data_IF_861883681171
#
_entry.id   IF_861883681171
#
_cell.length_a   1.000
_cell.length_b   1.000
_cell.length_c   1.000
_cell.angle_alpha   90.00
_cell.angle_beta   90.00
_cell.angle_gamma   90.00
#
_symmetry.space_group_name_H-M   'P 1'
#
loop_
_entity.id
_entity.type
_entity.pdbx_description
1 polymer ?
#
# COMPACT_ATOMS: atom_id res chain seq x y z
N UNK A 1 8.91 -1.47 30.87
CA UNK A 1 8.06 -2.61 29.95
C UNK A 1 8.56 -2.54 28.44
N UNK A 2 9.22 -3.03 27.36
CA UNK A 2 9.34 -3.03 26.32
C UNK A 2 9.36 -4.74 25.82
N UNK A 3 8.45 -5.01 25.21
CA UNK A 3 8.71 -6.92 25.24
C UNK A 3 8.82 -7.03 23.60
N UNK A 4 9.60 -7.93 23.25
CA UNK A 4 10.18 -8.39 21.93
C UNK A 4 9.97 -9.65 22.03
N UNK A 5 10.25 -10.44 20.64
CA UNK A 5 11.04 -11.83 20.59
C UNK A 5 12.17 -11.80 20.28
N UNK A 6 12.34 -13.18 20.38
CA UNK A 6 13.66 -13.71 19.67
C UNK A 6 13.23 -15.01 19.04
N UNK A 7 13.87 -15.20 18.13
CA UNK A 7 13.82 -16.44 17.45
C UNK A 7 14.94 -17.00 17.13
N UNK A 8 14.97 -18.49 17.57
CA UNK A 8 16.75 -19.38 17.94
C UNK A 8 16.53 -19.94 16.74
N UNK A 9 17.30 -19.55 15.65
CA UNK A 9 16.87 -20.39 14.30
C UNK A 9 17.70 -21.98 14.28
N UNK A 10 18.92 -21.77 15.29
CA UNK A 10 19.69 -22.97 15.32
C UNK A 10 18.63 -24.43 16.13
N UNK A 11 17.57 -23.74 17.15
CA UNK A 11 16.67 -24.66 17.62
C UNK A 11 15.34 -24.85 16.94
N UNK A 12 14.95 -24.27 15.93
CA UNK A 12 13.85 -24.31 15.09
C UNK A 12 13.66 -25.15 13.99
N UNK A 13 12.70 -26.56 14.42
CA UNK A 13 12.79 -27.44 13.91
C UNK A 13 11.75 -27.39 12.62
N UNK A 14 10.91 -26.29 12.53
CA UNK A 14 9.96 -26.15 11.56
C UNK A 14 9.03 -27.01 12.00
N UNK A 15 8.22 -27.38 13.22
CA UNK A 15 7.35 -28.04 13.40
C UNK A 15 5.92 -27.50 13.60
N UNK A 16 5.69 -26.54 13.13
CA UNK A 16 4.30 -25.84 13.30
C UNK A 16 3.47 -25.74 13.98
N UNK A 17 3.87 -26.08 15.34
CA UNK A 17 3.15 -26.08 16.61
C UNK A 17 3.13 -24.52 16.84
N UNK A 18 3.83 -23.96 17.26
CA UNK A 18 3.23 -22.44 17.29
C UNK A 18 2.42 -21.41 16.48
N UNK A 19 2.00 -22.19 15.36
CA UNK A 19 1.14 -21.55 14.34
C UNK A 19 -0.16 -22.41 14.65
N UNK A 20 -0.52 -23.56 15.01
CA UNK A 20 -1.22 -24.02 15.14
C UNK A 20 -1.94 -23.66 16.65
N UNK A 21 -1.01 -23.49 17.74
CA UNK A 21 -1.28 -23.05 19.05
C UNK A 21 -1.86 -21.24 19.06
N UNK A 22 -1.49 -20.47 17.71
CA UNK A 22 -1.22 -19.47 17.50
C UNK A 22 -2.96 -19.09 17.14
N UNK A 23 -3.28 -19.85 16.55
CA UNK A 23 -4.59 -19.86 15.80
C UNK A 23 -5.83 -20.64 16.59
N UNK A 24 -5.16 -21.88 17.34
CA UNK A 24 -6.32 -21.97 18.55
C UNK A 24 -6.86 -20.89 19.56
N UNK A 25 -5.99 -20.28 19.98
CA UNK A 25 -5.85 -19.84 21.02
C UNK A 25 -6.58 -17.98 20.55
N UNK A 26 -6.51 -17.93 19.56
CA UNK A 26 -7.68 -16.78 18.61
C UNK A 26 -8.35 -16.76 17.56
N UNK A 27 -8.87 -17.98 17.54
CA UNK A 27 -9.58 -18.87 16.92
C UNK A 27 -9.92 -17.50 15.30
N UNK A 28 -8.30 -17.76 15.35
CA UNK A 28 -7.43 -17.77 14.07
C UNK A 28 -8.66 -18.26 12.63
N UNK A 29 -9.02 -17.64 11.43
CA UNK A 29 -9.73 -18.26 10.91
C UNK A 29 -8.94 -18.94 9.65
N UNK A 30 -9.44 -19.78 8.28
CA UNK A 30 -8.95 -20.57 7.42
C UNK A 30 -8.24 -19.45 6.07
N UNK A 31 -7.24 -20.16 5.89
CA UNK A 31 -6.26 -19.22 5.23
C UNK A 31 -5.62 -18.04 5.41
N UNK A 32 -5.65 -17.77 6.79
CA UNK A 32 -5.33 -16.35 7.29
C UNK A 32 -4.28 -16.85 8.71
N UNK A 33 -3.21 -16.68 9.48
CA UNK A 33 -2.63 -16.26 10.38
C UNK A 33 -1.82 -15.70 10.70
N UNK A 34 -1.63 -15.50 12.48
CA UNK A 34 -1.16 -14.00 12.92
C UNK A 34 0.74 -14.70 13.14
N UNK A 35 0.86 -15.90 12.62
CA UNK A 35 2.44 -16.43 13.01
C UNK A 35 2.78 -18.12 11.72
N UNK A 36 3.37 -17.69 11.34
CA UNK A 36 3.71 -19.37 10.23
C UNK A 36 5.30 -19.16 10.15
N UNK A 37 5.25 -20.22 9.74
CA UNK A 37 6.98 -21.21 9.18
C UNK A 37 6.95 -20.66 7.88
N UNK A 38 8.32 -20.24 7.51
CA UNK A 38 8.49 -20.01 5.74
C UNK A 38 9.74 -21.46 6.25
N UNK A 39 9.62 -22.26 4.77
CA UNK A 39 10.91 -23.32 4.90
C UNK A 39 11.91 -22.83 3.51
N UNK A 40 12.70 -22.91 3.72
CA UNK A 40 13.72 -22.92 2.53
C UNK A 40 14.38 -23.87 2.74
N UNK A 41 14.76 -24.01 1.22
CA UNK A 41 15.75 -25.63 0.91
C UNK A 41 16.66 -25.18 0.07
N UNK A 42 17.89 -25.41 0.35
CA UNK A 42 19.39 -25.06 -0.57
C UNK A 42 19.97 -26.19 -0.85
N UNK A 43 21.26 -26.23 -2.07
CA UNK A 43 21.88 -27.14 -1.67
C UNK A 43 21.45 -28.20 -2.81
N UNK A 44 22.80 -29.29 -3.14
CA UNK A 44 22.70 -30.63 -3.88
C UNK A 44 22.89 -31.67 -3.24
N UNK A 45 22.26 -32.45 -3.50
CA UNK A 45 22.08 -33.96 -2.88
C UNK A 45 23.85 -34.19 -3.08
N UNK A 46 24.24 -34.61 -2.07
CA UNK A 46 24.17 -35.07 -0.48
C UNK A 46 24.74 -33.52 0.62
N UNK A 47 25.20 -32.46 -0.19
CA UNK A 47 25.08 -31.45 0.89
C UNK A 47 23.86 -30.59 0.95
N UNK A 48 22.52 -30.82 1.00
CA UNK A 48 21.23 -29.97 1.25
C UNK A 48 21.13 -29.82 2.53
N UNK A 49 20.65 -28.42 2.41
CA UNK A 49 20.27 -27.98 3.80
C UNK A 49 18.60 -27.82 3.65
N UNK A 50 18.02 -27.35 4.98
CA UNK A 50 16.62 -26.84 5.56
C UNK A 50 16.95 -25.93 6.09
N UNK A 51 15.95 -24.81 6.44
CA UNK A 51 15.98 -23.86 6.80
C UNK A 51 14.87 -23.09 7.60
N UNK A 52 14.70 -23.09 8.63
CA UNK A 52 13.25 -22.50 9.31
C UNK A 52 13.00 -21.01 9.82
N UNK A 53 12.49 -20.69 8.97
CA UNK A 53 11.92 -19.63 9.70
C UNK A 53 10.84 -18.97 10.05
N UNK A 54 10.94 -18.73 11.38
CA UNK A 54 9.15 -18.16 11.97
C UNK A 54 8.76 -16.54 11.71
N UNK A 55 7.88 -16.19 11.28
CA UNK A 55 7.21 -14.98 10.82
C UNK A 55 5.98 -14.71 11.25
N UNK A 56 6.10 -13.33 11.64
CA UNK A 56 4.92 -12.98 12.51
C UNK A 56 5.24 -11.04 12.57
N UNK A 57 4.12 -10.69 12.90
CA UNK A 57 4.65 -9.23 13.34
C UNK A 57 5.74 -8.55 14.16
N UNK A 58 6.31 -7.69 13.89
CA UNK A 58 7.47 -7.50 14.12
C UNK A 58 7.75 -6.36 15.66
N UNK A 59 6.29 -6.21 15.69
CA UNK A 59 5.99 -4.69 17.03
C UNK A 59 6.67 -3.92 17.40
N UNK A 60 6.78 -3.47 15.34
CA UNK A 60 7.66 -2.12 15.57
C UNK A 60 7.57 -0.51 16.18
N UNK A 61 9.19 -0.51 16.73
CA UNK A 61 9.02 0.92 17.39
C UNK A 61 8.38 2.30 16.95
N UNK A 62 9.18 2.45 15.57
CA UNK A 62 8.58 3.20 14.61
C UNK A 62 7.87 2.43 13.67
N UNK A 63 6.10 2.17 13.84
CA UNK A 63 5.26 1.23 13.39
C UNK A 63 4.44 2.12 12.52
N UNK A 64 4.91 1.62 11.05
CA UNK A 64 4.20 2.35 9.89
C UNK A 64 2.64 2.04 10.14
N UNK A 65 1.82 0.74 10.31
CA UNK A 65 1.14 0.75 10.36
C UNK A 65 -0.05 1.48 11.36
N UNK A 66 0.38 1.88 12.44
CA UNK A 66 -0.27 3.14 13.19
C UNK A 66 -0.19 3.94 12.85
N UNK A 67 0.86 4.81 12.33
CA UNK A 67 0.88 6.10 11.33
C UNK A 67 -0.11 6.54 9.96
N UNK A 68 -0.51 5.22 9.52
CA UNK A 68 -1.28 5.05 8.37
C UNK A 68 -2.55 4.90 8.26
N UNK A 69 -2.92 4.03 9.79
CA UNK A 69 -4.32 3.82 10.66
C UNK A 69 -4.90 5.18 10.24
N UNK A 70 -6.35 5.25 9.64
CA UNK A 70 -7.09 6.77 9.81
C UNK A 70 -7.95 6.96 11.08
N UNK A 71 -8.15 5.89 11.86
CA UNK A 71 -8.96 5.60 13.15
C UNK A 71 -8.43 5.18 14.43
N UNK A 72 -7.45 5.15 14.54
CA UNK A 72 -6.56 4.93 15.69
C UNK A 72 -6.74 3.74 16.16
N UNK A 73 -7.26 2.34 14.85
CA UNK A 73 -7.64 1.28 15.31
C UNK A 73 -5.91 0.49 15.33
N UNK A 74 -5.06 0.77 15.01
CA UNK A 74 -3.45 -0.07 15.53
C UNK A 74 -3.16 1.21 15.85
N UNK A 75 -2.58 0.85 17.49
CA UNK A 75 -1.58 1.65 18.50
C UNK A 75 -0.94 1.00 18.86
N UNK A 76 0.02 1.84 19.44
CA UNK A 76 1.63 1.31 20.30
C UNK A 76 1.27 1.73 21.66
N UNK A 77 1.40 0.61 22.65
CA UNK A 77 0.96 0.70 23.89
C UNK A 77 2.20 0.91 24.50
N UNK A 78 2.15 1.16 25.93
CA UNK A 78 3.10 1.43 26.99
C UNK A 78 4.39 0.67 26.72
N UNK A 79 4.03 -0.58 26.91
CA UNK A 79 4.80 -1.70 27.24
C UNK A 79 5.50 -1.88 25.90
N UNK A 80 5.35 -1.44 24.65
CA UNK A 80 5.91 -1.33 23.41
C UNK A 80 5.51 -2.75 22.23
N UNK A 81 3.85 -3.29 23.23
CA UNK A 81 3.13 -3.78 22.23
C UNK A 81 2.27 -3.34 20.90
N UNK A 82 2.33 -3.33 19.87
CA UNK A 82 1.78 -2.41 18.97
C UNK A 82 0.61 -3.58 18.73
N UNK A 83 -1.09 -3.26 18.86
CA UNK A 83 -2.16 -3.31 19.04
C UNK A 83 -2.76 -2.81 18.27
N UNK A 84 -4.35 -3.88 18.18
CA UNK A 84 -5.21 -2.84 17.31
C UNK A 84 -6.62 -3.69 17.97
N UNK A 85 -7.36 -2.59 17.77
CA UNK A 85 -9.40 -2.29 18.15
C UNK A 85 -10.30 -2.90 16.40
N UNK A 86 -10.16 -3.93 16.41
CA UNK A 86 -11.20 -3.84 15.67
C UNK A 86 -12.48 -3.66 15.96
N UNK A 87 -12.91 -2.87 16.84
CA UNK A 87 -14.63 -2.39 16.81
C UNK A 87 -13.87 -1.03 16.59
N UNK A 88 -12.92 -0.04 16.36
CA UNK A 88 -12.86 0.88 15.69
C UNK A 88 -12.23 0.84 13.90
N UNK A 89 -12.07 -0.02 13.52
CA UNK A 89 -11.28 -1.04 11.97
C UNK A 89 -12.57 -0.52 11.06
N UNK A 90 -12.30 0.36 9.66
CA UNK A 90 -13.13 0.84 8.92
C UNK A 90 -12.54 -0.08 7.74
N UNK A 91 -11.33 -1.66 7.93
CA UNK A 91 -11.29 -1.92 6.67
C UNK A 91 -10.60 -1.14 5.76
N UNK A 92 -10.16 -0.09 5.49
CA UNK A 92 -9.43 0.52 4.59
C UNK A 92 -8.10 -0.14 3.96
N UNK A 93 -7.43 -1.37 4.74
CA UNK A 93 -6.07 -2.36 4.00
C UNK A 93 -4.96 -1.01 3.89
N UNK A 94 -4.95 -0.11 4.57
CA UNK A 94 -3.64 0.90 4.34
C UNK A 94 -2.92 0.46 5.32
N UNK A 95 -3.00 -0.39 6.56
CA UNK A 95 -2.06 -0.87 7.42
C UNK A 95 -1.45 -1.50 6.38
N UNK A 96 -2.22 -2.66 5.71
CA UNK A 96 -1.42 -3.63 5.46
C UNK A 96 -0.22 -3.30 3.68
N UNK A 97 -0.72 -2.27 3.31
CA UNK A 97 0.68 -1.55 2.63
C UNK A 97 1.65 -0.39 3.55
N UNK A 98 1.41 -0.65 4.84
CA UNK A 98 2.05 0.22 5.57
C UNK A 98 3.08 -0.66 6.37
N UNK A 99 2.68 -2.16 6.39
CA UNK A 99 3.70 -2.98 7.24
C UNK A 99 4.59 -3.75 6.00
N UNK A 100 5.97 -3.64 5.97
CA UNK A 100 7.66 -4.09 5.33
C UNK A 100 7.18 -5.56 5.39
N UNK A 101 6.30 -6.26 6.28
CA UNK A 101 6.72 -7.53 6.78
C UNK A 101 5.50 -8.83 6.33
N UNK A 102 4.43 -7.95 5.30
CA UNK A 102 3.48 -8.92 5.21
C UNK A 102 2.63 -9.45 6.26
N UNK A 103 2.57 -9.06 7.61
CA UNK A 103 2.39 -8.90 8.72
C UNK A 103 0.85 -9.03 9.49
N UNK A 104 -0.02 -8.33 8.25
CA UNK A 104 -1.43 -7.69 8.61
C UNK A 104 -2.54 -7.79 7.53
N UNK A 105 -3.52 -8.79 8.45
CA UNK A 105 -4.49 -9.09 7.11
C UNK A 105 -5.83 -8.60 7.07
N UNK A 106 -6.63 -8.77 6.55
CA UNK A 106 -7.82 -8.52 6.63
C UNK A 106 -8.73 -9.71 7.35
N UNK A 107 -9.39 -10.11 8.47
CA UNK A 107 -9.84 -11.04 8.82
C UNK A 107 -11.03 -11.52 8.11
N UNK A 108 -11.59 -12.74 7.56
CA UNK A 108 -12.35 -12.75 6.81
C UNK A 108 -13.92 -12.42 7.28
N UNK A 109 -13.75 -13.13 8.60
CA UNK A 109 -15.23 -13.05 9.51
C UNK A 109 -15.55 -11.71 10.07
N UNK A 110 -14.57 -11.44 10.46
CA UNK A 110 -14.84 -9.92 11.25
C UNK A 110 -15.01 -8.37 9.95
N UNK A 111 -14.15 -8.64 8.78
CA UNK A 111 -14.05 -8.09 8.18
C UNK A 111 -12.89 -6.63 8.26
N UNK A 112 -12.24 -7.00 9.60
CA UNK A 112 -10.88 -6.31 9.74
C UNK A 112 -9.74 -6.47 10.47
N UNK A 113 -8.66 -5.62 10.05
CA UNK A 113 -7.28 -5.67 9.53
C UNK A 113 -6.83 -6.57 11.66
N UNK A 114 -6.32 -7.58 11.01
CA UNK A 114 -6.10 -8.54 12.30
C UNK A 114 -4.34 -8.87 12.04
N UNK A 115 -3.75 -8.99 13.16
CA UNK A 115 -2.30 -9.18 13.00
C UNK A 115 -1.77 -10.24 14.39
N UNK A 116 -0.72 -10.49 14.55
CA UNK A 116 -0.26 -10.50 16.29
C UNK A 116 -0.18 -9.91 17.03
N UNK A 117 -0.62 -9.77 18.24
CA UNK A 117 -1.40 -8.77 19.04
C UNK A 117 -0.19 -9.48 20.19
N UNK A 118 0.96 -9.95 20.19
CA UNK A 118 1.53 -10.49 21.48
C UNK A 118 1.06 -11.17 22.56
N UNK A 119 -0.09 -11.87 22.08
CA UNK A 119 -1.13 -12.09 23.08
C UNK A 119 -1.41 -11.38 24.67
N UNK A 120 -1.70 -9.81 24.11
CA UNK A 120 -1.60 -9.28 24.96
C UNK A 120 -2.69 -9.58 26.36
N UNK A 121 -3.56 -9.89 26.11
CA UNK A 121 -4.47 -10.52 27.35
C UNK A 121 -3.68 -11.84 28.12
N UNK A 122 -2.88 -12.49 27.39
CA UNK A 122 -2.18 -13.44 28.39
C UNK A 122 -1.09 -12.63 29.42
N UNK A 123 -0.67 -11.96 28.27
CA UNK A 123 0.77 -11.22 28.94
C UNK A 123 0.54 -10.16 30.29
N UNK A 124 -0.57 -10.09 30.52
CA UNK A 124 -0.70 -8.76 31.42
C UNK A 124 -1.34 -9.40 32.53
N UNK A 125 -2.38 -10.88 32.80
CA UNK A 125 -1.94 -11.82 33.25
C UNK A 125 -0.64 -12.50 34.08
N UNK A 126 0.14 -11.98 33.53
CA UNK A 126 1.73 -12.84 33.63
C UNK A 126 2.05 -14.19 33.24
N UNK A 127 0.87 -14.68 31.78
CA UNK A 127 1.33 -15.48 31.46
C UNK A 127 2.06 -15.14 30.06
N UNK A 128 2.95 -16.53 29.87
CA UNK A 128 3.46 -16.65 28.55
C UNK A 128 2.80 -16.71 27.10
N UNK A 129 2.85 -16.01 26.14
CA UNK A 129 2.14 -16.51 24.35
C UNK A 129 2.00 -18.19 24.20
N UNK A 130 1.50 -18.50 23.75
CA UNK A 130 0.99 -20.21 23.30
C UNK A 130 2.60 -20.35 22.35
N UNK A 131 2.50 -19.44 21.96
CA UNK A 131 3.17 -19.90 20.50
C UNK A 131 4.69 -20.46 21.05
N UNK A 132 5.22 -19.42 22.39
CA UNK A 132 6.11 -19.83 23.43
C UNK A 132 6.00 -20.91 23.97
N UNK A 133 5.13 -21.21 24.70
CA UNK A 133 5.08 -22.61 25.58
C UNK A 133 4.27 -23.71 24.65
N UNK A 134 4.05 -23.56 23.26
CA UNK A 134 3.95 -24.95 22.82
C UNK A 134 5.29 -25.50 22.20
N UNK A 135 6.74 -24.54 21.99
CA UNK A 135 7.61 -24.82 21.28
C UNK A 135 8.74 -25.79 21.73
N UNK A 136 8.31 -27.08 21.55
CA UNK A 136 9.22 -27.95 21.98
C UNK A 136 10.98 -27.97 22.18
N UNK A 137 11.75 -27.23 21.37
CA UNK A 137 12.69 -26.86 21.49
C UNK A 137 13.12 -25.35 21.95
N UNK A 138 12.09 -24.60 22.86
CA UNK A 138 12.35 -23.29 23.10
C UNK A 138 13.29 -22.47 22.23
N UNK A 139 12.68 -22.42 21.03
CA UNK A 139 13.33 -22.10 19.79
C UNK A 139 12.58 -20.34 19.50
N UNK A 140 11.48 -20.04 20.68
CA UNK A 140 11.10 -19.00 20.37
C UNK A 140 11.01 -18.38 21.54
N UNK A 141 11.27 -17.48 22.20
CA UNK A 141 11.38 -16.59 23.53
C UNK A 141 10.52 -15.43 23.07
N UNK A 142 10.15 -14.94 24.67
CA UNK A 142 8.85 -13.66 24.02
C UNK A 142 9.45 -12.83 25.93
N UNK A 143 9.75 -11.89 26.00
CA UNK A 143 10.50 -11.32 27.07
C UNK A 143 10.21 -9.39 27.07
N UNK A 144 10.11 -8.71 28.12
CA UNK A 144 10.93 -7.36 28.38
C UNK A 144 12.59 -7.20 27.99
N UNK A 145 12.85 -6.34 26.92
CA UNK A 145 13.94 -5.88 27.04
C UNK A 145 14.35 -5.09 27.79
N UNK A 146 13.59 -4.75 28.81
CA UNK A 146 14.16 -3.38 29.70
C UNK A 146 14.30 -4.35 30.84
N UNK A 147 13.81 -5.36 31.39
CA UNK A 147 14.56 -6.58 31.85
C UNK A 147 15.79 -7.29 31.96
N UNK A 148 17.01 -6.46 32.62
CA UNK A 148 18.16 -7.44 31.96
C UNK A 148 18.45 -8.42 32.74
N UNK A 149 17.23 -9.26 33.49
CA UNK A 149 17.14 -10.65 34.21
C UNK A 149 16.52 -11.60 33.50
N UNK A 150 15.84 -11.04 32.45
CA UNK A 150 15.09 -11.63 31.44
C UNK A 150 16.21 -12.64 30.72
N UNK A 151 15.23 -13.97 30.40
CA UNK A 151 15.68 -14.88 29.16
C UNK A 151 16.24 -14.06 27.88
N UNK A 152 15.52 -13.63 27.50
CA UNK A 152 15.29 -12.62 26.37
C UNK A 152 16.52 -11.58 26.20
N UNK A 153 16.60 -10.87 27.30
CA UNK A 153 17.61 -9.38 27.17
C UNK A 153 19.20 -10.52 27.25
N UNK A 154 19.34 -11.54 27.83
CA UNK A 154 20.51 -12.09 28.14
C UNK A 154 20.58 -13.08 26.27
N UNK A 155 20.01 -13.46 25.73
CA UNK A 155 19.29 -14.01 24.78
C UNK A 155 19.90 -12.97 23.21
N UNK A 156 19.85 -11.83 23.67
CA UNK A 156 20.20 -10.97 22.81
C UNK A 156 21.45 -10.02 22.98
N UNK A 157 21.47 -9.63 24.24
CA UNK A 157 22.83 -9.23 25.00
C UNK A 157 23.91 -10.26 24.34
N UNK A 158 24.05 -11.02 24.04
CA UNK A 158 24.94 -12.55 23.91
C UNK A 158 25.49 -13.18 23.13
N UNK A 159 24.48 -13.27 21.87
CA UNK A 159 24.41 -13.95 20.61
C UNK A 159 24.18 -12.18 19.63
N UNK A 160 24.93 -12.55 18.61
CA UNK A 160 24.65 -11.64 17.01
C UNK A 160 23.29 -12.04 16.70
N UNK A 161 22.44 -10.81 16.84
CA UNK A 161 21.03 -11.13 16.26
C UNK A 161 20.69 -10.50 14.79
N UNK A 162 19.84 -10.68 14.13
CA UNK A 162 19.42 -10.20 12.74
C UNK A 162 18.36 -10.17 12.98
N UNK A 163 18.03 -8.73 12.22
CA UNK A 163 16.14 -8.39 12.31
C UNK A 163 15.79 -8.27 10.70
N UNK A 164 14.46 -8.43 10.68
CA UNK A 164 13.93 -8.19 8.88
C UNK A 164 14.24 -6.59 8.17
N UNK A 165 14.33 -6.45 7.39
CA UNK A 165 14.44 -5.37 6.13
C UNK A 165 14.75 -4.50 7.28
N UNK A 166 15.56 -4.14 8.04
CA UNK A 166 16.96 -3.25 8.97
C UNK A 166 16.68 -1.53 8.03
N UNK A 167 16.52 -1.93 6.61
CA UNK A 167 16.68 -0.48 5.63
C UNK A 167 15.60 0.46 5.74
N UNK A 168 14.26 -0.25 6.42
CA UNK A 168 12.76 0.46 6.41
C UNK A 168 12.97 1.21 7.60
N UNK A 169 14.04 0.85 8.16
CA UNK A 169 14.22 2.33 9.70
C UNK A 169 13.15 2.06 10.68
N UNK A 170 12.34 1.10 10.72
CA UNK A 170 11.05 0.93 11.59
C UNK A 170 11.19 0.26 13.10
N UNK A 171 12.72 0.12 12.97
CA UNK A 171 12.74 -0.53 14.62
C UNK A 171 12.56 -1.56 14.74
N UNK A 172 12.37 -3.04 14.13
CA UNK A 172 11.75 -4.00 14.62
C UNK A 172 12.03 -4.45 15.80
N UNK A 173 11.47 -5.28 16.98
CA UNK A 173 11.94 -6.45 17.80
C UNK A 173 11.10 -7.74 18.02
N UNK A 174 11.74 -8.26 16.73
CA UNK A 174 11.52 -9.93 16.17
C UNK A 174 13.00 -9.77 15.93
N UNK A 175 14.07 -10.58 16.82
CA UNK A 175 15.68 -10.81 17.04
C UNK A 175 15.43 -12.21 16.27
N UNK A 176 16.60 -12.06 15.47
CA UNK A 176 16.74 -13.82 14.86
C UNK A 176 18.61 -14.15 14.84
N UNK A 177 18.28 -15.53 15.94
CA UNK A 177 19.86 -15.65 16.06
C UNK A 177 20.55 -16.64 15.18
N UNK A 178 21.18 -16.72 14.38
CA UNK A 178 21.10 -17.52 13.24
C UNK A 178 20.15 -17.62 11.93
N UNK A 179 19.78 -16.47 11.55
CA UNK A 179 18.92 -16.12 10.59
C UNK A 179 19.81 -16.35 9.09
N UNK A 180 19.03 -17.10 8.52
CA UNK A 180 19.44 -17.06 7.31
C UNK A 180 18.97 -16.28 6.36
N UNK A 181 19.88 -15.51 5.35
CA UNK A 181 19.27 -14.68 4.59
C UNK A 181 18.87 -14.70 3.62
N UNK A 182 18.41 -16.11 3.06
CA UNK A 182 17.05 -16.99 1.95
C UNK A 182 15.67 -16.64 2.54
N UNK A 183 16.05 -17.09 4.08
CA UNK A 183 14.73 -16.90 4.56
C UNK A 183 14.88 -15.83 5.15
N UNK A 184 15.06 -14.75 5.66
CA UNK A 184 14.76 -13.32 5.78
C UNK A 184 14.50 -12.46 5.03
N UNK A 185 14.97 -12.73 3.64
CA UNK A 185 15.22 -12.11 2.00
C UNK A 185 13.92 -12.32 1.78
N UNK A 186 12.03 -12.03 1.45
CA UNK A 186 11.22 -12.62 0.59
C UNK A 186 12.09 -12.92 -1.01
N UNK A 187 12.39 -12.18 -1.49
CA UNK A 187 12.71 -12.48 -2.73
C UNK A 187 14.33 -13.38 -3.25
N UNK A 188 14.88 -13.92 -2.21
CA UNK A 188 15.61 -14.22 -2.41
C UNK A 188 15.39 -15.82 -2.78
N UNK A 189 14.33 -16.06 -1.79
CA UNK A 189 13.85 -17.71 -1.96
C UNK A 189 12.26 -17.98 -2.93
N UNK A 190 12.62 -17.79 -4.36
CA UNK A 190 11.14 -17.70 -5.26
C UNK A 190 9.82 -18.32 -4.86
N UNK A 191 8.95 -18.04 -4.15
CA UNK A 191 7.76 -18.64 -4.50
C UNK A 191 7.81 -20.07 -5.25
N UNK A 192 7.27 -21.11 -4.67
CA UNK A 192 7.24 -22.17 -5.80
C UNK A 192 6.19 -22.66 -6.60
N UNK A 193 6.41 -22.89 -7.62
CA UNK A 193 4.89 -23.82 -8.66
C UNK A 193 4.27 -24.56 -8.01
N UNK A 194 4.83 -25.42 -6.87
CA UNK A 194 4.03 -26.65 -6.26
C UNK A 194 4.37 -26.53 -4.86
N UNK A 195 3.88 -26.49 -3.93
CA UNK A 195 4.10 -26.94 -2.27
C UNK A 195 4.25 -28.35 -2.07
N UNK A 196 5.66 -28.65 -1.01
CA UNK A 196 6.15 -30.01 -1.07
C UNK A 196 4.13 -30.83 -0.11
N UNK A 197 3.41 -29.81 0.30
CA UNK A 197 2.39 -30.18 0.92
C UNK A 197 0.89 -29.75 0.13
N UNK A 198 1.14 -29.21 -0.86
CA UNK A 198 -0.63 -28.31 -1.71
C UNK A 198 0.17 -28.25 -2.87
N UNK A 199 -0.48 -28.56 -4.04
CA UNK A 199 -0.76 -27.51 -5.31
C UNK A 199 -0.74 -26.01 -5.19
N UNK A 200 -0.08 -25.45 -5.98
CA UNK A 200 0.16 -23.49 -6.08
C UNK A 200 -1.11 -23.08 -6.66
N UNK A 201 -2.02 -22.78 -5.78
CA UNK A 201 -3.13 -22.16 -7.05
C UNK A 201 -2.87 -21.79 -8.07
N UNK A 202 -3.72 -22.02 -9.59
CA UNK A 202 -3.96 -21.67 -10.69
C UNK A 202 -3.97 -20.12 -11.22
N UNK A 203 -3.53 -19.24 -10.33
CA UNK A 203 -3.28 -17.79 -10.26
C UNK A 203 -2.17 -17.87 -10.27
N UNK A 204 -0.87 -18.23 -9.55
CA UNK A 204 0.23 -17.99 -9.90
C UNK A 204 0.52 -18.58 -11.22
N UNK A 205 1.67 -17.84 -12.02
CA UNK A 205 2.18 -18.35 -13.06
C UNK A 205 2.96 -19.23 -12.83
N UNK A 206 3.15 -20.61 -13.30
CA UNK A 206 3.84 -21.49 -13.00
C UNK A 206 5.14 -21.10 -13.49
N UNK A 207 6.03 -20.60 -12.16
CA UNK A 207 7.65 -20.46 -12.86
C UNK A 207 8.11 -22.16 -12.99
N UNK A 208 9.00 -22.50 -14.11
CA UNK A 208 9.29 -23.20 -14.45
C UNK A 208 10.42 -23.71 -13.47
N UNK A 209 10.76 -24.85 -12.44
CA UNK A 209 11.65 -25.41 -11.90
C UNK A 209 12.79 -25.15 -12.33
N UNK A 210 13.76 -23.93 -11.96
CA UNK A 210 14.86 -23.95 -12.45
C UNK A 210 15.46 -24.61 -12.08
N UNK A 211 15.83 -25.85 -12.70
CA UNK A 211 16.87 -27.02 -12.69
C UNK A 211 18.46 -26.08 -12.21
N UNK A 212 18.53 -25.20 -11.47
CA UNK A 212 19.81 -24.32 -10.98
C UNK A 212 19.85 -25.28 -9.47
N UNK A 213 20.20 -26.41 -9.65
CA UNK A 213 20.75 -27.44 -8.99
C UNK A 213 21.41 -27.21 -7.31
N UNK A 214 21.03 -26.55 -6.32
CA UNK A 214 21.47 -25.62 -5.53
C UNK A 214 20.98 -24.48 -4.94
N UNK A 215 19.87 -23.73 -5.93
CA UNK A 215 19.91 -22.22 -5.32
C UNK A 215 18.51 -22.70 -4.30
N UNK A 216 18.47 -21.44 -3.84
CA UNK A 216 17.59 -21.38 -2.16
C UNK A 216 15.96 -21.57 -3.35
N UNK A 217 15.26 -22.49 -2.81
CA UNK A 217 13.62 -22.79 -2.49
C UNK A 217 12.92 -22.43 -1.48
N UNK A 218 11.72 -21.57 -1.46
CA UNK A 218 10.71 -22.20 -1.11
C UNK A 218 9.88 -23.40 -1.05
N UNK A 219 9.92 -24.21 0.24
CA UNK A 219 9.44 -25.41 0.05
C UNK A 219 7.95 -25.26 1.02
N UNK A 220 7.88 -24.64 1.58
CA UNK A 220 7.01 -23.88 2.05
C UNK A 220 6.26 -23.01 2.83
N UNK A 221 5.20 -22.19 2.70
CA UNK A 221 4.99 -21.08 3.24
C UNK A 221 3.53 -20.76 3.28
N UNK A 222 2.84 -19.93 4.17
CA UNK A 222 1.87 -19.40 4.26
C UNK A 222 1.54 -18.40 3.10
N UNK A 223 0.34 -18.18 1.87
CA UNK A 223 0.45 -16.95 1.24
C UNK A 223 0.45 -16.10 1.38
N UNK A 224 1.25 -15.15 0.33
CA UNK A 224 1.23 -13.56 0.28
C UNK A 224 -0.09 -13.25 0.51
N UNK A 225 -0.55 -12.96 1.68
CA UNK A 225 -1.86 -12.38 1.82
C UNK A 225 -1.99 -11.16 1.60
N UNK A 226 -1.44 -10.33 1.00
CA UNK A 226 -1.82 -8.91 0.63
C UNK A 226 -1.91 -8.49 -0.82
N UNK A 227 -1.63 -9.38 -1.63
CA UNK A 227 -1.60 -9.48 -3.42
C UNK A 227 -3.05 -8.76 -3.59
N UNK A 228 -2.93 -7.61 -4.17
CA UNK A 228 -3.94 -6.84 -4.76
C UNK A 228 -5.04 -6.62 -3.73
N UNK A 229 -4.30 -5.96 -2.77
CA UNK A 229 -5.63 -5.87 -1.08
C UNK A 229 -6.16 -4.38 -1.45
N UNK A 230 -5.27 -3.52 -2.51
CA UNK A 230 -5.96 -2.29 -3.29
C UNK A 230 -6.32 -2.62 -4.64
N UNK A 231 -6.92 -3.42 -4.94
CA UNK A 231 -7.55 -3.09 -6.22
C UNK A 231 -7.95 -2.32 -7.23
N UNK A 232 -9.03 -2.64 -8.06
CA UNK A 232 -9.47 -1.93 -9.16
C UNK A 232 -10.34 -0.68 -8.56
N UNK A 233 -10.91 -0.59 -7.80
CA UNK A 233 -11.64 0.48 -6.76
C UNK A 233 -10.70 1.76 -6.45
N UNK A 234 -9.61 1.16 -5.76
CA UNK A 234 -8.09 2.38 -5.88
C UNK A 234 -8.25 2.69 -6.96
N UNK A 235 -7.61 1.65 -8.07
CA UNK A 235 -7.46 2.63 -9.01
C UNK A 235 -8.50 4.00 -9.69
N UNK A 236 -9.50 3.18 -9.85
CA UNK A 236 -10.27 4.02 -9.82
C UNK A 236 -10.74 5.24 -9.62
N UNK A 237 -10.77 5.00 -8.13
CA UNK A 237 -11.27 6.16 -7.16
C UNK A 237 -10.02 7.33 -7.23
N UNK A 238 -8.49 7.20 -7.67
CA UNK A 238 -7.38 7.81 -7.54
C UNK A 238 -7.91 8.34 -9.55
N UNK A 239 -8.76 7.75 -10.63
CA UNK A 239 -8.43 8.42 -11.69
C UNK A 239 -9.88 9.47 -11.58
N UNK A 240 -10.66 9.15 -11.19
CA UNK A 240 -12.18 10.02 -10.80
C UNK A 240 -11.72 11.20 -9.91
N UNK A 241 -10.75 10.84 -9.13
CA UNK A 241 -10.08 12.12 -8.00
C UNK A 241 -9.67 13.05 -9.07
N UNK A 242 -8.22 12.71 -9.86
CA UNK A 242 -7.90 13.52 -11.18
C UNK A 242 -8.56 14.15 -12.17
N UNK A 243 -9.90 13.78 -12.45
CA UNK A 243 -11.10 14.40 -13.10
C UNK A 243 -11.34 15.73 -12.12
N UNK A 244 -11.84 14.99 -10.95
CA UNK A 244 -12.62 15.78 -10.00
C UNK A 244 -11.59 17.31 -9.95
N UNK A 245 -10.39 16.82 -9.65
CA UNK A 245 -9.28 18.15 -9.44
C UNK A 245 -9.22 18.96 -10.98
N UNK A 246 -8.64 17.97 -11.96
CA UNK A 246 -8.75 18.38 -13.61
C UNK A 246 -9.61 19.45 -13.80
N UNK A 247 -11.01 19.24 -13.74
CA UNK A 247 -12.16 19.77 -14.51
C UNK A 247 -12.15 21.31 -13.67
N UNK A 248 -11.59 21.37 -12.64
CA UNK A 248 -11.68 22.62 -11.95
C UNK A 248 -10.20 23.59 -12.52
N UNK A 249 -9.43 22.95 -12.14
CA UNK A 249 -8.19 23.68 -12.32
C UNK A 249 -7.85 23.83 -13.19
N UNK A 250 -7.79 23.47 -14.60
CA UNK A 250 -7.74 23.69 -15.85
C UNK A 250 -9.07 25.02 -16.49
N UNK A 251 -9.92 24.80 -16.33
CA UNK A 251 -10.77 26.10 -16.68
C UNK A 251 -10.35 26.85 -15.69
N UNK A 252 -10.14 27.08 -14.02
CA UNK A 252 -9.89 28.15 -13.05
C UNK A 252 -8.46 29.08 -14.24
N UNK A 253 -8.01 28.05 -14.03
CA UNK A 253 -5.89 28.46 -14.96
C UNK A 253 -6.42 29.33 -16.37
N UNK A 254 -7.62 28.91 -17.03
CA UNK A 254 -7.95 29.33 -18.50
C UNK A 254 -8.43 30.75 -18.00
N UNK A 255 -9.32 30.77 -16.85
CA UNK A 255 -10.32 32.22 -16.42
C UNK A 255 -9.31 33.34 -16.11
N UNK A 256 -8.28 32.41 -14.91
CA UNK A 256 -7.17 33.70 -14.73
C UNK A 256 -6.44 34.27 -16.03
N UNK A 257 -5.92 33.34 -16.73
CA UNK A 257 -5.26 33.74 -18.34
C UNK A 257 -5.90 34.54 -19.00
N UNK A 258 -7.29 34.66 -19.23
CA UNK A 258 -8.26 35.28 -19.91
C UNK A 258 -8.93 36.51 -19.16
N UNK A 259 -9.17 36.69 -18.04
CA UNK A 259 -9.57 37.72 -17.19
C UNK A 259 -11.08 37.37 -17.02
N UNK A 260 -11.53 35.59 -17.32
CA UNK A 260 -12.89 35.74 -17.18
C UNK A 260 -13.50 35.60 -15.40
N UNK A 261 -14.55 36.09 -15.20
CA UNK A 261 -14.87 36.26 -13.30
C UNK A 261 -14.77 34.63 -12.96
N UNK A 262 -14.13 33.64 -14.05
CA UNK A 262 -14.18 32.40 -12.87
C UNK A 262 -14.41 31.05 -14.05
N UNK A 263 -14.15 29.58 -13.13
CA UNK A 263 -14.38 28.94 -14.37
C UNK A 263 -16.53 28.55 -14.55
N UNK A 264 -16.37 27.84 -15.80
CA UNK A 264 -17.95 28.15 -16.10
C UNK A 264 -18.53 26.94 -15.02
N UNK A 265 -19.86 26.56 -14.88
CA UNK A 265 -21.06 26.50 -14.77
C UNK A 265 -20.81 24.87 -14.70
N UNK A 266 -20.46 24.29 -15.87
CA UNK A 266 -20.22 22.93 -16.43
C UNK A 266 -18.66 22.49 -15.45
N UNK A 267 -17.30 23.03 -15.56
CA UNK A 267 -16.59 22.55 -14.88
C UNK A 267 -16.60 22.17 -12.98
N UNK A 268 -17.55 22.96 -12.85
CA UNK A 268 -18.25 23.10 -11.43
C UNK A 268 -18.68 21.72 -11.47
N UNK A 269 -19.94 21.79 -12.08
CA UNK A 269 -20.85 20.56 -12.11
C UNK A 269 -19.96 19.15 -12.08
N UNK A 270 -19.06 19.24 -13.20
CA UNK A 270 -18.04 17.85 -13.41
C UNK A 270 -17.50 17.65 -12.50
N UNK A 271 -16.08 18.92 -12.01
CA UNK A 271 -15.85 18.30 -10.65
C UNK A 271 -16.57 17.56 -9.24
N UNK A 272 -17.57 18.46 -8.89
CA UNK A 272 -18.73 17.83 -8.23
C UNK A 272 -18.96 16.35 -8.63
N UNK A 273 -19.46 15.76 -9.72
CA UNK A 273 -19.52 14.64 -9.92
C UNK A 273 -18.44 13.92 -9.80
N UNK A 274 -17.62 14.07 -10.62
CA UNK A 274 -16.60 13.16 -9.98
C UNK A 274 -15.93 13.16 -8.66
N UNK A 275 -16.06 14.33 -7.98
CA UNK A 275 -15.65 13.87 -6.61
C UNK A 275 -17.02 13.19 -5.98
N UNK A 276 -18.45 13.31 -5.94
CA UNK A 276 -19.29 12.44 -5.83
C UNK A 276 -18.78 10.78 -6.04
N UNK A 277 -18.54 10.84 -7.01
CA UNK A 277 -17.94 9.04 -7.73
C UNK A 277 -17.15 8.58 -6.65
N UNK A 278 -15.68 10.03 -6.69
CA UNK A 278 -14.39 9.48 -5.71
C UNK A 278 -14.91 9.24 -4.30
N UNK A 279 -16.03 10.01 -3.74
CA UNK A 279 -16.55 9.47 -2.29
C UNK A 279 -16.93 8.28 -2.31
N UNK A 280 -17.98 7.96 -3.04
CA UNK A 280 -19.02 7.01 -3.32
C UNK A 280 -17.67 5.73 -3.79
N UNK A 281 -16.88 5.61 -4.37
CA UNK A 281 -15.68 4.50 -4.34
C UNK A 281 -14.96 4.29 -3.64
N UNK A 282 -14.60 5.41 -2.66
CA UNK A 282 -13.89 5.41 -1.26
C UNK A 282 -14.79 4.68 -0.10
N UNK A 283 -16.15 4.76 -0.35
CA UNK A 283 -16.66 4.31 0.87
C UNK A 283 -16.93 2.76 0.62
N UNK A 284 -16.97 2.20 -0.67
CA UNK A 284 -17.51 0.66 -1.50
C UNK A 284 -15.93 0.49 -1.18
N UNK A 285 -15.13 0.95 -1.22
CA UNK A 285 -13.75 0.08 -0.98
C UNK A 285 -13.85 -0.41 0.66
N UNK A 286 -14.14 0.06 0.82
CA UNK A 286 -13.97 -0.30 3.35
C UNK A 286 -14.84 -1.52 3.17
N UNK A 287 -13.72 -2.33 3.86
CA UNK A 287 -14.78 -4.07 4.51
C UNK A 287 -15.58 -3.81 5.49
N UNK A 288 -15.48 -2.72 5.97
CA UNK A 288 -16.67 -1.94 6.99
C UNK A 288 -17.36 -0.83 6.51
N UNK A 289 -18.09 -0.47 5.40
CA UNK A 289 -18.41 0.75 4.93
C UNK A 289 -19.44 1.55 5.64
N UNK A 290 -20.20 0.66 6.88
CA UNK A 290 -21.01 1.56 7.83
C UNK A 290 -20.54 2.40 8.91
N UNK A 291 -19.00 1.84 9.29
CA UNK A 291 -17.79 2.70 10.08
C UNK A 291 -17.68 4.14 9.46
N UNK A 292 -17.48 4.23 7.84
CA UNK A 292 -16.70 5.25 7.22
C UNK A 292 -16.86 6.57 7.68
N UNK A 293 -17.66 6.95 8.85
CA UNK A 293 -17.42 7.78 8.99
C UNK A 293 -16.67 8.31 10.51
N UNK A 294 -16.40 6.97 10.74
CA UNK A 294 -15.07 6.90 11.61
C UNK A 294 -13.69 7.52 11.77
N UNK A 295 -13.80 7.64 10.46
CA UNK A 295 -12.36 8.57 9.38
C UNK A 295 -12.46 10.19 9.77
N UNK A 296 -13.49 10.54 9.82
CA UNK A 296 -13.90 11.95 10.32
C UNK A 296 -13.61 11.86 11.85
N UNK A 297 -15.40 10.99 12.13
CA UNK A 297 -15.23 11.87 13.91
C UNK A 297 -13.97 11.19 14.48
N UNK A 298 -13.26 10.02 14.53
CA UNK A 298 -12.03 9.37 15.12
C UNK A 298 -10.88 9.63 14.91
N UNK A 299 -10.41 10.55 14.33
CA UNK A 299 -9.29 10.90 13.23
C UNK A 299 -7.74 10.81 14.14
N UNK A 300 -7.12 9.72 12.91
CA UNK A 300 -5.45 9.76 13.27
C UNK A 300 -4.95 10.91 12.06
N UNK A 301 -4.61 12.04 12.97
CA UNK A 301 -4.03 13.38 12.31
C UNK A 301 -2.69 13.07 11.72
N UNK A 302 -1.79 11.97 11.88
CA UNK A 302 -0.56 11.59 11.74
C UNK A 302 -0.94 10.95 9.98
N UNK A 303 -1.94 10.50 9.60
CA UNK A 303 -2.67 9.46 8.90
C UNK A 303 -2.88 11.03 7.49
N UNK A 304 -2.17 10.47 5.98
CA UNK A 304 -2.77 11.30 5.21
C UNK A 304 -4.00 10.83 4.63
N UNK A 305 -4.85 9.95 4.97
CA UNK A 305 -5.94 8.70 4.60
C UNK A 305 -6.94 10.02 5.21
N UNK A 306 -6.83 10.21 6.60
CA UNK A 306 -7.33 11.22 7.37
C UNK A 306 -7.59 12.79 6.79
N UNK A 307 -6.68 12.96 6.62
CA UNK A 307 -6.11 13.98 5.96
C UNK A 307 -6.53 14.42 4.70
N UNK A 308 -6.61 13.38 3.90
CA UNK A 308 -7.32 13.52 2.29
C UNK A 308 -8.62 13.20 2.53
N UNK A 309 -9.13 13.03 3.67
CA UNK A 309 -10.82 12.96 3.63
C UNK A 309 -11.39 14.17 3.84
N UNK A 310 -10.80 14.79 5.28
CA UNK A 310 -10.94 16.13 5.22
C UNK A 310 -10.83 17.35 3.93
N UNK A 311 -9.79 17.14 3.29
CA UNK A 311 -9.27 17.96 2.38
C UNK A 311 -10.46 17.67 0.70
N UNK A 312 -10.76 16.47 0.85
CA UNK A 312 -11.21 16.11 -0.16
C UNK A 312 -13.09 16.85 0.61
N UNK A 313 -13.58 16.69 1.61
CA UNK A 313 -14.78 16.88 2.19
C UNK A 313 -14.35 18.96 2.06
N UNK A 314 -13.62 19.54 2.17
CA UNK A 314 -13.26 21.29 2.45
C UNK A 314 -13.76 21.28 0.50
N UNK A 315 -12.93 20.73 0.03
CA UNK A 315 -12.86 20.62 -1.52
C UNK A 315 -14.22 20.71 -1.82
N UNK A 316 -15.06 19.70 -1.72
CA UNK A 316 -16.53 19.73 -2.28
C UNK A 316 -17.13 20.89 -1.54
N UNK A 317 -16.78 21.32 -0.57
CA UNK A 317 -17.83 22.28 0.37
C UNK A 317 -17.42 23.53 -0.52
N UNK A 318 -16.22 24.13 -0.92
CA UNK A 318 -15.63 25.08 -1.55
C UNK A 318 -16.80 24.73 -3.28
N UNK A 319 -16.39 23.66 -4.02
CA UNK A 319 -17.50 23.61 -5.54
C UNK A 319 -18.76 23.85 -5.09
N UNK A 320 -19.29 23.80 -4.18
CA UNK A 320 -20.76 23.34 -3.77
C UNK A 320 -20.95 24.83 -3.53
N UNK A 321 -20.43 25.88 -2.67
CA UNK A 321 -20.51 27.25 -2.54
C UNK A 321 -20.29 27.45 -3.77
N UNK A 322 -19.46 27.72 -4.96
CA UNK A 322 -19.06 28.19 -6.16
C UNK A 322 -20.50 28.15 -6.68
N UNK A 323 -20.69 26.53 -7.25
CA UNK A 323 -22.20 26.66 -7.70
C UNK A 323 -22.89 27.08 -7.16
N UNK A 324 -23.59 26.94 -6.20
CA UNK A 324 -24.82 27.95 -5.54
C UNK A 324 -24.78 29.47 -6.10
N UNK A 325 -23.54 30.12 -5.85
CA UNK A 325 -23.32 31.39 -6.05
C UNK A 325 -23.76 31.76 -7.91
N UNK A 326 -23.33 30.66 -8.26
CA UNK A 326 -23.82 30.41 -10.19
C UNK A 326 -25.01 30.51 -10.15
N UNK A 327 -25.60 29.47 -9.46
CA UNK A 327 -26.82 29.44 -9.66
C UNK A 327 -27.58 30.26 -9.34
N UNK A 328 -27.23 31.93 -8.12
CA UNK A 328 -27.96 33.07 -8.05
C UNK A 328 -27.78 33.82 -8.60
N UNK A 329 -26.94 33.35 -9.62
CA UNK A 329 -25.88 34.41 -10.70
C UNK A 329 -25.30 35.64 -10.16
N UNK A 330 -24.96 35.02 -8.99
CA UNK A 330 -23.57 35.81 -8.26
C UNK A 330 -22.36 35.47 -8.84
N UNK A 331 -21.37 36.26 -9.15
CA UNK A 331 -19.57 35.78 -9.41
C UNK A 331 -19.43 35.11 -8.61
N UNK A 332 -18.31 34.10 -8.18
CA UNK A 332 -17.60 33.79 -7.44
C UNK A 332 -16.18 35.23 -7.41
N UNK A 333 -16.07 35.29 -6.12
CA UNK A 333 -14.76 35.98 -5.72
C UNK A 333 -13.53 35.87 -6.38
N UNK A 334 -12.82 36.29 -6.87
CA UNK A 334 -11.61 35.76 -7.71
C UNK A 334 -10.63 35.45 -6.13
N UNK A 335 -10.24 35.65 -4.56
CA UNK A 335 -10.20 34.48 -3.80
C UNK A 335 -10.65 33.36 -3.65
N UNK A 336 -12.15 33.45 -3.34
CA UNK A 336 -12.75 31.83 -3.70
C UNK A 336 -11.95 31.22 -4.36
N UNK A 337 -12.18 31.15 -5.98
CA UNK A 337 -11.44 30.52 -6.87
C UNK A 337 -10.10 30.14 -6.78
N UNK A 338 -9.23 30.56 -6.16
CA UNK A 338 -8.08 30.78 -6.03
C UNK A 338 -7.66 29.76 -4.78
N UNK A 339 -8.83 29.85 -3.67
CA UNK A 339 -8.72 28.97 -2.80
C UNK A 339 -8.88 27.90 -3.20
N UNK A 340 -10.60 27.67 -3.62
CA UNK A 340 -10.44 26.27 -4.26
C UNK A 340 -9.47 25.52 -5.24
N UNK A 341 -8.85 26.54 -6.47
CA UNK A 341 -7.63 26.31 -6.91
C UNK A 341 -6.59 25.47 -6.32
N UNK A 342 -6.55 25.94 -5.12
CA UNK A 342 -5.40 25.53 -4.39
C UNK A 342 -5.48 24.43 -2.75
N UNK A 343 -7.22 24.10 -3.00
CA UNK A 343 -7.57 22.45 -2.51
C UNK A 343 -7.90 21.34 -3.57
N UNK A 344 -7.74 21.72 -4.67
CA UNK A 344 -7.88 21.20 -5.98
C UNK A 344 -6.57 20.40 -6.40
N UNK A 345 -5.93 21.41 -6.35
CA UNK A 345 -4.10 20.83 -6.48
C UNK A 345 -3.70 20.24 -5.21
N UNK A 346 -4.09 20.33 -3.74
CA UNK A 346 -3.75 19.37 -3.29
C UNK A 346 -4.77 18.51 -3.08
N UNK A 347 -5.92 17.99 -3.66
CA UNK A 347 -6.23 16.86 -3.73
C UNK A 347 -5.98 16.11 -5.03
N UNK A 348 -5.18 16.94 -5.83
CA UNK A 348 -4.70 15.92 -6.30
C UNK A 348 -3.19 15.51 -5.42
N UNK A 349 -2.73 16.31 -5.60
CA UNK A 349 -1.31 15.83 -4.52
C UNK A 349 -1.37 14.94 -3.35
N UNK A 350 -2.57 14.91 -2.04
CA UNK A 350 -1.90 14.84 -0.92
C UNK A 350 -2.02 12.68 -1.31
N UNK A 351 -2.59 12.33 -2.22
CA UNK A 351 -2.31 10.60 -2.36
C UNK A 351 -1.41 10.27 -2.73
N UNK A 352 -0.02 11.48 -3.23
CA UNK A 352 1.55 11.01 -3.00
C UNK A 352 1.95 10.84 -1.99
N UNK A 353 1.58 11.60 -0.76
CA UNK A 353 1.68 11.04 0.37
C UNK A 353 1.25 10.14 1.24
N UNK A 354 0.01 9.99 0.96
CA UNK A 354 -0.57 8.29 1.12
C UNK A 354 0.05 7.43 1.19
N UNK A 355 0.40 7.39 -0.49
CA UNK A 355 1.44 6.39 -0.75
C UNK A 355 3.07 5.95 -0.31
N UNK A 356 3.40 7.62 0.09
CA UNK A 356 4.69 7.59 0.93
C UNK A 356 4.61 6.79 2.16
N UNK A 357 3.89 7.12 3.02
CA UNK A 357 3.23 6.19 4.21
C UNK A 357 3.25 4.80 3.55
N UNK A 358 3.51 4.23 2.79
CA UNK A 358 3.05 2.45 2.40
C UNK A 358 4.33 2.57 2.15
N UNK A 359 4.97 2.15 3.41
CA UNK A 359 6.43 2.16 3.70
C UNK A 359 6.92 0.05 2.99
N UNK A 360 5.69 -0.07 3.50
CA UNK A 360 6.05 -1.76 2.46
C UNK A 360 6.07 -1.55 0.86
N UNK A 361 5.64 -0.84 0.37
CA UNK A 361 5.83 -0.59 -1.05
C UNK A 361 6.53 0.29 -1.30
N UNK A 362 7.92 0.03 -1.85
CA UNK A 362 9.18 1.00 -2.44
C UNK A 362 8.43 2.40 -3.84
N UNK A 363 8.24 1.55 -4.57
CA UNK A 363 7.83 2.26 -5.71
C UNK A 363 6.57 3.83 -5.42
N UNK A 364 5.65 3.24 -4.38
CA UNK A 364 5.09 4.62 -3.93
C UNK A 364 5.57 5.83 -3.32
N UNK A 365 6.88 5.16 -2.96
CA UNK A 365 7.66 6.09 -2.03
C UNK A 365 8.51 6.98 -3.17
N UNK A 366 8.74 6.93 -4.65
CA UNK A 366 8.93 8.12 -5.38
C UNK A 366 8.46 9.67 -5.12
N UNK A 367 9.94 9.98 -5.48
CA UNK A 367 9.35 11.42 -5.61
C UNK A 367 8.88 11.79 -6.45
N UNK A 368 8.99 11.35 -7.40
CA UNK A 368 8.31 11.46 -8.78
C UNK A 368 6.91 11.65 -8.80
N UNK A 369 6.26 10.99 -7.81
CA UNK A 369 4.49 10.90 -7.66
C UNK A 369 3.95 12.04 -7.46
N UNK A 370 4.43 12.95 -6.42
CA UNK A 370 3.86 14.37 -6.22
C UNK A 370 3.69 15.21 -7.49
N UNK A 371 4.25 15.55 -8.17
CA UNK A 371 4.44 15.85 -9.52
C UNK A 371 3.34 15.23 -10.64
N UNK A 372 3.74 13.46 -10.68
CA UNK A 372 3.11 13.04 -11.22
C UNK A 372 1.53 12.96 -11.59
N UNK A 373 1.04 13.00 -10.44
CA UNK A 373 -0.51 13.34 -10.04
C UNK A 373 -0.95 14.52 -10.45
N UNK A 374 -0.15 15.49 -9.75
CA UNK A 374 -0.80 16.84 -10.40
C UNK A 374 -0.70 16.87 -12.00
N UNK A 375 0.25 16.68 -12.83
CA UNK A 375 -0.07 16.52 -13.78
C UNK A 375 -0.51 15.55 -14.90
N UNK A 376 -1.32 14.53 -13.79
CA UNK A 376 -2.38 13.76 -14.36
C UNK A 376 -3.64 14.12 -14.01
N UNK A 377 -4.03 15.00 -13.31
CA UNK A 377 -5.11 16.01 -13.14
C UNK A 377 -4.82 16.83 -14.04
N UNK A 378 -3.99 17.79 -14.07
CA UNK A 378 -4.39 18.87 -15.70
C UNK A 378 -4.41 17.75 -16.90
N UNK A 379 -3.96 16.53 -17.27
CA UNK A 379 -4.23 15.67 -18.20
C UNK A 379 -5.43 15.81 -18.12
N UNK A 380 -6.45 15.62 -17.19
CA UNK A 380 -7.45 14.68 -17.44
C UNK A 380 -8.25 15.84 -17.34
N UNK A 381 -8.10 17.22 -16.81
CA UNK A 381 -8.91 18.25 -16.76
C UNK A 381 -8.71 18.87 -18.63
N UNK A 382 -7.80 18.83 -19.11
CA UNK A 382 -7.51 19.11 -20.55
C UNK A 382 -8.00 18.55 -21.65
N UNK A 383 -8.17 17.31 -21.05
CA UNK A 383 -8.88 16.33 -21.84
C UNK A 383 -10.71 16.65 -22.68
N UNK A 384 -10.90 17.40 -21.13
CA UNK A 384 -12.54 17.49 -21.40
C UNK A 384 -12.82 19.12 -21.59
N UNK A 385 -11.96 19.75 -21.20
CA UNK A 385 -12.35 21.48 -21.49
C UNK A 385 -10.96 22.31 -22.27
N UNK A 386 -9.86 21.54 -22.31
CA UNK A 386 -8.80 22.11 -22.91
C UNK A 386 -7.94 21.17 -24.01
N UNK A 387 -8.49 20.77 -24.93
CA UNK A 387 -7.75 19.64 -25.31
C UNK A 387 -6.90 20.12 -26.19
N UNK A 388 -6.10 21.30 -26.55
CA UNK A 388 -5.23 21.95 -27.21
C UNK A 388 -3.99 21.67 -26.15
N UNK A 389 -4.23 21.78 -24.55
CA UNK A 389 -3.04 21.49 -23.88
C UNK A 389 -2.87 19.94 -23.31
N UNK A 390 -2.85 19.23 -24.08
CA UNK A 390 -2.60 17.41 -24.05
C UNK A 390 -1.86 18.03 -25.17
N UNK A 391 -1.28 18.63 -26.31
CA UNK A 391 0.09 18.69 -26.52
C UNK A 391 1.04 18.55 -26.13
N UNK A 392 1.14 19.53 -24.96
CA UNK A 392 2.53 19.76 -23.57
C UNK A 392 2.01 18.75 -22.43
N UNK A 393 1.08 18.57 -22.10
CA UNK A 393 0.64 17.58 -20.81
C UNK A 393 1.59 16.64 -21.34
N UNK A 394 0.92 15.90 -22.44
CA UNK A 394 1.04 14.32 -22.31
C UNK A 394 2.64 14.14 -22.55
N UNK A 395 3.65 15.07 -23.33
CA UNK A 395 5.12 14.75 -23.26
C UNK A 395 5.47 14.79 -22.03
N UNK A 396 5.13 15.60 -20.81
CA UNK A 396 5.10 15.84 -19.57
C UNK A 396 5.18 14.61 -19.19
N UNK A 397 4.12 14.35 -19.04
CA UNK A 397 3.35 13.07 -18.64
C UNK A 397 4.36 11.63 -18.80
N UNK A 398 4.50 11.59 -20.28
CA UNK A 398 5.21 10.49 -20.66
C UNK A 398 6.51 10.51 -20.30
N UNK A 399 7.13 11.43 -19.75
CA UNK A 399 8.79 12.09 -18.97
C UNK A 399 8.29 11.54 -17.63
N UNK A 400 7.34 11.55 -17.23
CA UNK A 400 7.06 11.54 -15.58
C UNK A 400 6.81 9.71 -15.67
N UNK A 401 6.20 9.13 -16.37
CA UNK A 401 5.75 7.82 -16.69
C UNK A 401 7.16 7.09 -16.60
N UNK A 402 8.45 7.74 -17.74
CA UNK A 402 9.14 6.67 -17.75
C UNK A 402 10.25 7.04 -16.73
N UNK A 403 10.45 8.42 -16.02
CA UNK A 403 10.83 8.47 -14.78
C UNK A 403 10.66 7.05 -13.90
N UNK A 404 9.17 7.09 -13.53
CA UNK A 404 9.08 5.90 -12.51
C UNK A 404 9.28 4.74 -12.97
N UNK A 405 9.29 4.28 -14.37
CA UNK A 405 9.41 2.59 -14.82
C UNK A 405 10.61 3.09 -15.34
N UNK A 406 11.49 3.63 -15.67
CA UNK A 406 13.17 3.12 -16.56
C UNK A 406 14.11 4.37 -15.73
N UNK A 407 13.75 4.90 -14.54
CA UNK A 407 14.26 5.94 -13.65
C UNK A 407 15.14 4.75 -12.91
N UNK A 408 15.86 5.53 -11.86
CA UNK A 408 16.63 5.18 -10.83
C UNK A 408 16.05 4.43 -9.91
N UNK A 409 16.18 3.57 -9.60
CA UNK A 409 15.48 2.85 -8.22
C UNK A 409 15.96 2.70 -6.65
N UNK A 410 16.04 3.13 -5.61
CA UNK A 410 16.87 2.92 -4.52
C UNK A 410 16.93 1.48 -3.90
N UNK A 411 15.74 0.89 -4.31
CA UNK A 411 15.82 -0.25 -3.81
C UNK A 411 15.47 -1.83 -4.95
N UNK A 412 15.80 -2.77 -4.25
CA UNK A 412 15.69 -3.66 -5.48
C UNK A 412 13.84 -4.34 -5.75
N UNK A 413 13.15 -3.68 -4.53
CA UNK A 413 11.75 -3.99 -3.93
C UNK A 413 10.62 -3.15 -5.52
N UNK A 414 11.36 -1.76 -5.62
CA UNK A 414 11.26 -0.34 -6.33
C UNK A 414 11.41 -1.15 -8.02
N UNK A 415 13.04 -1.89 -8.20
CA UNK A 415 13.19 -1.89 -9.46
C UNK A 415 12.21 -3.12 -9.86
N UNK A 416 12.04 -4.34 -9.50
CA UNK A 416 11.09 -5.34 -9.25
C UNK A 416 9.33 -4.76 -9.74
N UNK A 417 9.30 -4.06 -8.83
CA UNK A 417 7.80 -3.09 -9.04
C UNK A 417 7.79 -2.69 -10.44
N UNK A 418 8.97 -1.90 -11.05
CA UNK A 418 8.83 -1.10 -12.23
C UNK A 418 8.64 -2.07 -13.19
N UNK A 419 10.04 -3.01 -13.22
CA UNK A 419 9.99 -4.47 -14.40
C UNK A 419 8.45 -4.81 -13.97
N UNK A 420 7.75 -5.10 -13.89
CA UNK A 420 6.12 -5.58 -13.80
C UNK A 420 5.56 -4.67 -14.42
N UNK A 421 5.29 -3.34 -14.14
CA UNK A 421 5.04 -2.41 -15.10
C UNK A 421 5.40 -2.74 -16.72
N UNK A 422 6.80 -2.85 -17.00
CA UNK A 422 7.37 -2.75 -18.44
C UNK A 422 6.51 -4.17 -19.06
N UNK A 423 6.76 -4.70 -18.00
CA UNK A 423 6.59 -6.68 -18.62
C UNK A 423 5.36 -6.77 -19.43
N UNK A 424 4.05 -6.18 -18.82
CA UNK A 424 2.54 -5.87 -18.82
C UNK A 424 2.17 -5.15 -19.96
N UNK A 425 1.61 -6.00 -21.33
CA UNK A 425 0.97 -5.44 -22.38
C UNK A 425 0.81 -4.33 -22.63
N UNK A 426 -0.16 -4.01 -21.07
CA UNK A 426 -1.60 -3.12 -20.98
C UNK A 426 -0.50 -1.80 -20.64
N UNK A 427 0.54 -1.65 -20.42
CA UNK A 427 1.85 -0.85 -20.06
C UNK A 427 2.17 -0.05 -21.67
N UNK A 428 2.42 -1.05 -22.46
CA UNK A 428 3.07 -0.57 -23.93
C UNK A 428 2.10 -0.29 -24.79
N UNK A 429 0.42 -1.04 -25.14
CA UNK A 429 -0.22 -0.65 -25.99
C UNK A 429 -1.01 0.47 -24.96
N UNK A 430 -1.80 0.11 -23.86
CA UNK A 430 -2.61 1.02 -23.59
C UNK A 430 -2.35 2.22 -22.58
N UNK A 431 -0.92 2.82 -22.13
CA UNK A 431 -0.27 3.66 -21.63
C UNK A 431 0.21 4.51 -22.56
N UNK A 432 0.97 3.92 -23.37
CA UNK A 432 2.12 4.50 -23.99
C UNK A 432 1.17 4.95 -25.35
N UNK A 433 1.12 3.59 -26.36
CA UNK A 433 0.74 3.91 -27.21
C UNK A 433 -0.43 4.50 -27.91
N UNK A 434 -2.03 3.84 -27.07
CA UNK A 434 -2.89 4.60 -27.10
C UNK A 434 -3.25 5.48 -26.04
N UNK A 435 -2.49 5.87 -24.70
CA UNK A 435 -2.96 7.03 -23.77
C UNK A 435 -1.64 8.11 -23.99
N UNK A 436 -0.63 8.26 -24.88
CA UNK A 436 0.52 9.19 -25.42
C UNK A 436 0.05 9.44 -26.93
N UNK A 437 0.72 8.85 -27.71
CA UNK A 437 0.96 8.46 -28.82
C UNK A 437 -0.10 9.07 -29.90
N UNK A 438 -1.59 8.28 -29.33
CA UNK A 438 -2.40 8.51 -30.63
C UNK A 438 -2.57 9.99 -30.30
N UNK A 439 -3.19 9.89 -29.24
CA UNK A 439 -4.28 11.51 -28.74
C UNK A 439 -2.77 12.50 -29.54
N UNK A 440 -1.55 12.59 -29.65
CA UNK A 440 -0.64 13.36 -29.81
C UNK A 440 -0.70 13.67 -31.42
N UNK A 441 -0.98 12.38 -31.82
CA UNK A 441 -1.43 11.77 -33.55
C UNK A 441 -2.49 12.93 -33.87
N UNK A 442 -3.70 12.42 -33.07
CA UNK A 442 -4.86 12.88 -33.53
C UNK A 442 -4.96 14.52 -33.34
N UNK A 443 -4.23 15.31 -32.48
CA UNK A 443 -4.38 16.56 -32.37
C UNK A 443 -3.19 17.11 -33.11
N UNK A 444 -2.55 16.72 -34.07
CA UNK A 444 -1.50 17.26 -34.84
C UNK A 444 -1.85 17.07 -36.12
N UNK A 445 -2.83 15.82 -36.49
CA UNK A 445 -2.59 15.39 -37.89
C UNK A 445 -4.43 15.86 -38.28
N UNK A 446 -5.51 15.43 -37.74
CA UNK A 446 -6.85 15.03 -37.88
C UNK A 446 -7.88 16.10 -37.27
N UNK A 447 -6.75 16.55 -36.21
CA UNK A 447 -7.81 18.09 -34.98
C UNK A 447 -8.98 17.53 -34.57
N UNK A 448 -8.79 15.82 -33.82
CA UNK A 448 -9.99 15.00 -33.42
C UNK A 448 -9.62 15.03 -31.81
N UNK A 449 -9.97 16.40 -31.52
CA UNK A 449 -9.80 17.07 -30.21
C UNK A 449 -10.71 15.84 -28.71
N UNK A 450 -11.59 15.94 -29.33
CA UNK A 450 -12.81 14.49 -28.43
C UNK A 450 -12.22 13.57 -28.17
N UNK A 451 -11.76 12.69 -29.64
CA UNK A 451 -11.11 11.22 -29.43
C UNK A 451 -9.87 11.25 -28.85
N UNK A 452 -9.10 12.13 -28.97
CA UNK A 452 -7.97 12.52 -28.37
C UNK A 452 -7.82 12.48 -26.97
N UNK A 453 -8.48 13.16 -26.50
CA UNK A 453 -9.16 13.25 -24.70
C UNK A 453 -9.51 12.29 -24.08
N UNK A 454 -10.32 11.30 -24.76
CA UNK A 454 -11.12 10.45 -24.00
C UNK A 454 -9.54 9.33 -24.42
N UNK A 455 -9.20 9.00 -25.44
CA UNK A 455 -7.80 7.72 -25.48
C UNK A 455 -6.68 8.47 -24.28
N UNK A 456 -6.73 10.01 -24.33
CA UNK A 456 -5.70 10.19 -23.36
C UNK A 456 -6.33 10.06 -21.65
N UNK A 457 -7.70 10.09 -21.30
CA UNK A 457 -8.09 9.50 -19.97
C UNK A 457 -8.28 7.73 -19.90
N UNK A 458 -8.62 7.15 -20.89
CA UNK A 458 -8.45 5.86 -21.03
C UNK A 458 -7.07 5.21 -20.70
N UNK A 459 -5.94 6.10 -21.27
CA UNK A 459 -4.22 5.82 -21.19
C UNK A 459 -4.08 5.81 -19.37
N UNK A 460 -4.53 7.18 -19.08
CA UNK A 460 -4.62 7.49 -17.59
C UNK A 460 -5.37 6.71 -16.82
N UNK A 461 -6.04 6.16 -16.82
CA UNK A 461 -6.72 4.84 -16.18
C UNK A 461 -6.29 3.63 -16.32
N UNK A 462 -5.55 3.46 -17.58
CA UNK A 462 -4.61 1.88 -17.47
C UNK A 462 -3.41 2.38 -16.71
N UNK A 463 -2.25 3.45 -17.08
CA UNK A 463 -1.40 3.70 -15.67
C UNK A 463 -1.45 3.54 -14.09
N UNK A 464 -2.65 4.07 -13.76
CA UNK A 464 -3.00 4.09 -11.95
C UNK A 464 -3.54 3.31 -12.03
N UNK A 465 -4.26 1.75 -13.14
CA UNK A 465 -4.27 0.05 -12.45
C UNK A 465 -2.84 0.24 -12.13
N UNK A 466 -2.23 -0.37 -13.07
CA UNK A 466 -0.63 -0.87 -13.41
C UNK A 466 0.35 0.05 -12.12
N UNK A 467 0.20 0.93 -11.71
CA UNK A 467 0.69 1.36 -10.93
C UNK A 467 0.35 1.09 -9.40
N UNK A 468 -0.66 1.18 -9.20
CA UNK A 468 -1.20 0.78 -8.12
C UNK A 468 -1.42 -0.73 -7.95
N UNK A 469 -1.62 -1.55 -8.88
CA UNK A 469 -1.12 -3.44 -8.52
C UNK A 469 0.44 -3.99 -8.30
N UNK A 470 1.21 -3.22 -9.89
CA UNK A 470 2.77 -3.70 -9.66
C UNK A 470 3.27 -3.54 -7.76
N UNK A 471 3.36 -2.82 -7.32
CA UNK A 471 4.61 -2.76 -6.25
C UNK A 471 3.73 -3.88 -5.15
N UNK A 472 2.54 -4.06 -5.39
CA UNK A 472 1.59 -4.80 -4.41
C UNK A 472 2.07 -6.23 -4.90
N UNK A 473 2.38 -6.90 -6.29
CA UNK A 473 2.92 -8.29 -6.62
C UNK A 473 4.18 -8.31 -6.24
N UNK A 474 4.99 -7.66 -5.35
CA UNK A 474 6.39 -7.57 -4.98
C UNK A 474 6.62 -8.40 -3.96
N UNK A 475 7.22 -9.72 -3.37
CA UNK A 475 6.87 -10.20 -2.07
C UNK A 475 7.55 -9.51 -0.54
N UNK A 476 6.82 -9.53 0.32
CA UNK A 476 7.26 -8.94 1.51
C UNK A 476 7.59 -9.59 3.06
N UNK A 477 7.35 -11.10 2.27
CA UNK A 477 7.55 -12.40 3.59
C UNK A 477 8.04 -13.46 2.69
#
# INVERSE_FOLDING_TARGET
MNYAFLIDNRRCIGCHACSVACKAEHEVPLGVARTWVKYVERGVFPETRRMFQVTRCNHCDDAPCVEICPTRALFRRADGIVDFDGGRCIGCKACMQGCPYDAIYIDPETETAAKCNFCAHKVEVGLEPPCVTVCPTQAIVAGDLDDHGSHLAHLVGRHPVQVRKPEKGTRPKVFYVDGDADSLVPAAAPPPSDYMWSQAPASLPAMPLTEDGGAPRRTYGVREQHRNSWGWKVSAYLWTKSLAAGCFLVPAMSALASGAPGPAMSALEAALVFLALTGALLVWDLRQPRRFFWALTRPQWRSWLTRGAYLIAAYGALLGLQLLLQLTRRAAPPGLTLLTALFAAAAALYSAFLFGQAKGRDLWQSALLGPHLVVQALVAGAAIFAPGWLLWLLPVNGLLVAGETWGHHATEDARRAARLIQEDLRFSTGVLAVGHLLPLTLLWGTGQARLAGALALAGLAAWKHLYVQAPQQVPLA
#
